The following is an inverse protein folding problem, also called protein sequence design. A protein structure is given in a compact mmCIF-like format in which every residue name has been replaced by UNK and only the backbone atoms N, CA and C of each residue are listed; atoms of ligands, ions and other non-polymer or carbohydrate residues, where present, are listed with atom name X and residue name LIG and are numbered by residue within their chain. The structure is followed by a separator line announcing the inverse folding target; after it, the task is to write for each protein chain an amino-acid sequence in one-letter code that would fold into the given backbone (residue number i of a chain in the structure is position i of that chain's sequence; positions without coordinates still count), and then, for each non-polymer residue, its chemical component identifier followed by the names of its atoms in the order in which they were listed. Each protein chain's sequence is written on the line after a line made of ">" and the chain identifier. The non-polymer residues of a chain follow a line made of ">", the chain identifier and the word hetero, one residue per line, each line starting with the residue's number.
data_IF_443423560034
#
_entry.id   IF_443423560034
#
_cell.length_a   1.000
_cell.length_b   1.000
_cell.length_c   1.000
_cell.angle_alpha   90.00
_cell.angle_beta   90.00
_cell.angle_gamma   90.00
#
_symmetry.space_group_name_H-M   'P 1'
#
loop_
_entity.id
_entity.type
_entity.pdbx_description
1 polymer ?
#
# COMPACT_ATOMS: atom_id res chain seq x y z
N UNK A 1 -6.21 26.23 12.13
CA UNK A 1 -7.56 26.01 11.57
C UNK A 1 -8.85 26.41 12.33
N UNK A 2 -8.76 26.34 13.53
CA UNK A 2 -10.11 26.27 14.12
C UNK A 2 -10.17 28.16 14.27
N UNK A 3 -9.34 28.68 14.38
CA UNK A 3 -9.54 30.21 14.28
C UNK A 3 -10.12 31.13 13.05
N UNK A 4 -9.57 30.32 11.99
CA UNK A 4 -10.71 30.42 10.45
C UNK A 4 -11.99 30.08 10.37
N UNK A 5 -12.48 28.93 10.86
CA UNK A 5 -13.69 28.33 10.76
C UNK A 5 -14.42 29.72 11.65
N UNK A 6 -14.07 30.20 13.17
CA UNK A 6 -14.97 31.41 13.81
C UNK A 6 -14.87 32.32 13.09
N UNK A 7 -13.50 32.56 12.59
CA UNK A 7 -13.64 33.91 11.32
C UNK A 7 -15.23 33.73 10.53
N UNK A 8 -14.90 32.76 10.19
CA UNK A 8 -16.22 32.72 8.81
C UNK A 8 -17.59 32.79 9.24
N UNK A 9 -17.93 32.34 10.61
CA UNK A 9 -19.07 32.67 11.38
C UNK A 9 -19.53 33.76 11.67
N UNK A 10 -18.07 34.77 12.36
CA UNK A 10 -18.12 36.08 12.72
C UNK A 10 -18.71 36.58 11.99
N UNK A 11 -17.94 36.86 10.57
CA UNK A 11 -17.90 37.86 9.09
C UNK A 11 -19.19 37.51 8.50
N UNK A 12 -19.62 36.22 8.65
CA UNK A 12 -21.35 35.52 8.36
C UNK A 12 -22.15 36.13 8.91
N UNK A 13 -22.14 36.83 10.33
CA UNK A 13 -22.63 37.92 11.46
C UNK A 13 -22.74 38.95 11.17
N UNK A 14 -21.55 39.52 10.65
CA UNK A 14 -21.33 40.67 10.50
C UNK A 14 -21.99 41.50 9.38
N UNK A 15 -21.44 40.28 8.15
CA UNK A 15 -22.24 40.43 6.68
C UNK A 15 -23.98 40.53 6.60
N UNK A 16 -24.49 39.57 7.96
CA UNK A 16 -26.20 39.63 7.77
C UNK A 16 -26.25 40.91 8.41
N UNK A 17 -25.43 41.94 9.48
CA UNK A 17 -26.23 43.51 10.00
C UNK A 17 -25.72 44.29 8.14
N UNK A 18 -24.40 44.36 7.75
CA UNK A 18 -24.57 45.24 6.43
C UNK A 18 -24.41 44.76 4.85
N UNK A 19 -25.19 44.22 4.50
CA UNK A 19 -26.02 43.51 3.91
C UNK A 19 -25.04 44.29 2.06
N UNK A 20 -24.54 45.55 2.14
CA UNK A 20 -24.05 46.67 0.91
C UNK A 20 -22.42 45.90 1.05
N UNK A 21 -21.70 45.43 2.56
CA UNK A 21 -20.27 45.54 2.82
C UNK A 21 -19.41 44.74 1.63
N UNK A 22 -18.82 45.86 0.63
CA UNK A 22 -18.33 44.66 -0.65
C UNK A 22 -16.83 44.42 0.24
N UNK A 23 -16.42 44.61 1.11
CA UNK A 23 -15.16 44.30 1.88
C UNK A 23 -15.62 42.96 2.70
N UNK A 24 -16.70 43.25 3.44
CA UNK A 24 -17.14 42.23 4.63
C UNK A 24 -16.98 41.07 3.34
N UNK A 25 -17.50 40.95 2.34
CA UNK A 25 -17.94 39.34 1.77
C UNK A 25 -16.78 39.11 1.03
N UNK A 26 -15.50 40.30 0.37
CA UNK A 26 -14.07 39.76 0.28
C UNK A 26 -13.52 38.82 1.14
N UNK A 27 -13.72 39.11 2.41
CA UNK A 27 -12.88 38.99 3.29
C UNK A 27 -13.28 37.42 3.89
N UNK A 28 -14.81 37.08 3.31
CA UNK A 28 -15.09 35.83 3.81
C UNK A 28 -15.30 34.81 2.61
N UNK A 29 -15.08 35.74 1.48
CA UNK A 29 -14.57 34.42 0.35
C UNK A 29 -13.02 34.42 -0.13
N UNK A 30 -12.14 35.07 0.81
CA UNK A 30 -10.84 35.04 1.66
C UNK A 30 -10.63 33.84 2.53
N UNK A 31 -11.66 33.99 2.87
CA UNK A 31 -11.25 32.82 4.46
C UNK A 31 -11.99 31.38 4.21
N UNK A 32 -12.66 31.52 3.06
CA UNK A 32 -13.65 30.07 2.80
C UNK A 32 -12.66 29.61 1.53
N UNK A 33 -11.72 30.25 0.96
CA UNK A 33 -10.86 29.57 -0.16
C UNK A 33 -9.45 28.84 0.76
N UNK A 34 -8.47 30.14 1.64
CA UNK A 34 -8.28 29.63 2.35
C UNK A 34 -8.41 28.41 3.26
N UNK A 35 -9.40 28.14 3.27
CA UNK A 35 -10.17 26.69 4.25
C UNK A 35 -10.03 25.49 3.14
N UNK A 36 -9.64 26.08 1.78
CA UNK A 36 -10.20 25.00 0.56
C UNK A 36 -11.74 24.94 0.02
N UNK A 37 -12.62 25.64 0.65
CA UNK A 37 -13.74 25.78 0.43
C UNK A 37 -13.78 26.69 -0.71
N UNK A 38 -13.35 26.53 -1.83
CA UNK A 38 -13.12 27.28 -2.90
C UNK A 38 -14.70 27.99 -4.21
N UNK A 39 -15.63 26.32 -4.24
CA UNK A 39 -17.19 26.85 -4.62
C UNK A 39 -18.26 27.96 -3.69
N UNK A 40 -17.81 27.54 -2.56
CA UNK A 40 -18.18 28.54 -1.90
C UNK A 40 -17.75 29.97 -1.80
N UNK A 41 -16.58 30.34 -2.07
CA UNK A 41 -15.89 31.35 -2.14
C UNK A 41 -16.34 31.98 -3.47
N UNK A 42 -16.73 31.29 -4.25
CA UNK A 42 -17.71 32.27 -5.91
C UNK A 42 -18.74 33.11 -5.48
N UNK A 43 -19.35 32.76 -4.99
CA UNK A 43 -21.05 33.00 -4.35
C UNK A 43 -20.75 34.71 -4.19
N UNK A 44 -19.84 35.06 -4.39
CA UNK A 44 -19.59 36.46 -4.19
C UNK A 44 -18.59 37.39 -5.18
N UNK A 45 -19.22 37.62 -5.93
CA UNK A 45 -18.88 38.11 -7.53
C UNK A 45 -18.00 39.66 -7.45
N UNK A 46 -18.70 39.86 -5.93
CA UNK A 46 -17.86 41.81 -5.89
C UNK A 46 -16.36 41.81 -6.47
N UNK A 47 -15.71 40.49 -5.92
CA UNK A 47 -14.12 40.69 -6.50
C UNK A 47 -13.65 40.38 -7.60
N UNK A 48 -12.99 41.44 -8.47
CA UNK A 48 -12.71 40.82 -9.92
C UNK A 48 -11.31 40.38 -9.94
N UNK A 49 -10.50 40.46 -8.96
CA UNK A 49 -9.24 40.00 -9.52
C UNK A 49 -8.57 38.50 -8.51
N UNK A 50 -9.37 38.39 -7.44
CA UNK A 50 -9.18 37.22 -6.62
C UNK A 50 -10.19 36.10 -7.60
N UNK A 51 -11.90 36.51 -7.89
CA UNK A 51 -12.49 35.39 -8.18
C UNK A 51 -12.26 34.98 -9.25
N UNK A 52 -11.72 35.49 -10.60
CA UNK A 52 -11.02 34.85 -11.42
C UNK A 52 -9.99 33.46 -11.27
N UNK A 53 -9.13 33.54 -10.43
CA UNK A 53 -7.99 32.62 -10.04
C UNK A 53 -9.18 31.80 -9.58
N UNK A 54 -9.89 32.16 -8.15
CA UNK A 54 -11.04 30.86 -7.79
C UNK A 54 -11.71 30.55 -8.81
N UNK A 55 -12.25 30.88 -9.84
CA UNK A 55 -12.81 30.78 -10.47
C UNK A 55 -12.51 29.78 -11.67
N UNK A 56 -11.09 29.62 -11.92
CA UNK A 56 -10.61 28.93 -12.73
C UNK A 56 -9.93 27.45 -11.88
N UNK A 57 -9.68 27.75 -10.51
CA UNK A 57 -9.81 26.27 -9.82
C UNK A 57 -10.72 25.81 -8.98
N UNK A 58 -11.63 26.79 -9.29
CA UNK A 58 -13.07 25.97 -9.30
C UNK A 58 -13.46 24.87 -9.94
N UNK A 59 -13.49 25.33 -11.06
CA UNK A 59 -13.64 24.83 -12.39
C UNK A 59 -12.62 23.54 -12.76
N UNK A 60 -11.42 23.53 -12.63
CA UNK A 60 -10.62 22.56 -13.00
C UNK A 60 -11.07 21.48 -11.60
N UNK A 61 -10.92 21.96 -10.20
CA UNK A 61 -11.35 20.56 -9.08
C UNK A 61 -12.71 19.98 -9.47
N UNK A 62 -13.58 20.68 -9.67
CA UNK A 62 -14.78 19.67 -10.78
C UNK A 62 -14.58 19.22 -11.99
N UNK A 63 -13.36 19.56 -12.86
CA UNK A 63 -12.92 19.20 -13.53
C UNK A 63 -12.51 17.25 -13.24
N UNK A 64 -11.91 17.50 -12.33
CA UNK A 64 -10.99 16.26 -11.95
C UNK A 64 -12.13 15.40 -10.94
N UNK A 65 -13.15 15.60 -10.55
CA UNK A 65 -14.37 15.08 -10.11
C UNK A 65 -14.42 14.13 -11.36
N UNK A 66 -15.89 15.38 -12.28
CA UNK A 66 -16.00 14.45 -13.33
C UNK A 66 -15.60 13.84 -13.91
N UNK A 67 -14.19 13.80 -14.45
CA UNK A 67 -12.67 13.07 -14.97
C UNK A 67 -12.82 11.51 -14.44
N UNK A 68 -12.50 11.82 -12.41
CA UNK A 68 -12.53 10.55 -11.96
C UNK A 68 -14.03 9.56 -12.17
N UNK A 69 -15.12 10.29 -11.93
CA UNK A 69 -16.50 9.69 -12.21
C UNK A 69 -16.57 8.57 -13.59
N UNK A 70 -16.16 9.75 -14.53
CA UNK A 70 -16.29 8.89 -15.95
C UNK A 70 -14.79 7.92 -16.51
N UNK A 71 -14.17 7.34 -15.07
CA UNK A 71 -12.86 6.80 -14.91
C UNK A 71 -11.79 7.05 -16.22
N UNK A 72 -12.00 8.31 -15.86
CA UNK A 72 -10.89 9.07 -17.32
C UNK A 72 -9.67 9.68 -16.42
N UNK A 73 -9.10 8.30 -15.77
CA UNK A 73 -7.80 9.11 -14.64
C UNK A 73 -6.57 9.84 -15.38
N UNK A 74 -6.19 9.58 -16.54
CA UNK A 74 -5.24 10.25 -17.38
C UNK A 74 -5.75 11.64 -17.20
N UNK A 75 -7.12 11.93 -17.74
CA UNK A 75 -7.74 13.36 -17.76
C UNK A 75 -7.61 13.74 -16.06
N UNK A 76 -7.96 13.31 -15.25
CA UNK A 76 -8.32 13.63 -13.77
C UNK A 76 -6.99 14.22 -13.71
N UNK A 77 -5.76 13.39 -13.35
CA UNK A 77 -4.31 13.34 -12.99
C UNK A 77 -3.84 15.11 -14.03
N UNK A 78 -4.20 14.78 -15.71
CA UNK A 78 -3.90 16.46 -16.08
C UNK A 78 -4.50 17.57 -15.75
N UNK A 79 -5.91 17.27 -15.01
CA UNK A 79 -6.74 18.13 -15.14
C UNK A 79 -6.15 19.07 -13.18
N UNK A 80 -5.78 17.99 -12.43
CA UNK A 80 -5.45 18.09 -11.19
C UNK A 80 -3.70 19.08 -10.87
N UNK A 81 -2.87 18.37 -12.31
CA UNK A 81 -1.60 19.29 -11.77
C UNK A 81 -1.76 20.62 -12.49
N UNK A 82 -3.07 20.83 -13.78
CA UNK A 82 -3.38 22.41 -13.86
C UNK A 82 -3.94 23.31 -12.82
N UNK A 83 -4.54 22.38 -11.48
CA UNK A 83 -4.63 22.98 -10.47
C UNK A 83 -3.33 23.46 -9.89
N UNK A 84 -2.55 22.16 -9.92
CA UNK A 84 -1.35 22.82 -8.94
C UNK A 84 -0.60 24.27 -9.72
N UNK A 85 -0.63 24.15 -11.00
CA UNK A 85 -0.12 25.25 -11.17
C UNK A 85 -0.62 26.77 -11.49
N UNK A 86 -2.03 26.66 -11.06
CA UNK A 86 -2.91 28.29 -10.86
C UNK A 86 -2.68 28.27 -9.43
N UNK A 87 -2.85 27.32 -8.36
CA UNK A 87 -2.56 27.25 -7.34
C UNK A 87 -1.19 26.69 -6.10
N UNK A 88 -0.55 27.57 -5.82
CA UNK A 88 0.68 26.91 -4.90
C UNK A 88 0.69 27.29 -3.98
N UNK A 89 0.06 28.54 -3.41
CA UNK A 89 -0.14 29.02 -2.29
C UNK A 89 -0.93 28.63 -1.19
N UNK A 90 -2.02 28.27 -1.73
CA UNK A 90 -3.01 27.98 -0.25
C UNK A 90 -2.61 26.30 -0.03
N UNK A 91 -2.33 25.88 1.17
CA UNK A 91 -2.05 24.85 1.40
C UNK A 91 -3.45 23.23 1.26
N UNK A 92 -4.92 24.26 1.09
CA UNK A 92 -5.87 23.00 1.29
C UNK A 92 -6.62 23.16 -0.09
N UNK A 93 -6.21 24.23 -0.87
CA UNK A 93 -6.22 24.00 -2.29
C UNK A 93 -5.57 23.19 -2.86
N UNK A 94 -4.09 23.14 -2.74
CA UNK A 94 -3.40 22.22 -3.08
C UNK A 94 -2.96 20.84 -2.83
N UNK A 95 -3.74 20.85 -1.27
CA UNK A 95 -4.35 19.43 -0.72
C UNK A 95 -4.96 18.62 -1.47
N UNK A 96 -6.21 19.27 -1.95
CA UNK A 96 -7.03 19.04 -2.87
C UNK A 96 -6.54 18.36 -4.23
N UNK A 97 -6.11 19.39 -4.66
CA UNK A 97 -5.45 18.91 -6.08
C UNK A 97 -4.58 17.56 -5.88
N UNK A 98 -3.78 17.68 -5.21
CA UNK A 98 -2.70 16.54 -4.60
C UNK A 98 -3.48 14.89 -4.22
N UNK A 99 -4.45 15.38 -3.47
CA UNK A 99 -5.36 13.95 -3.23
C UNK A 99 -6.39 13.46 -4.71
N UNK A 100 -6.59 14.35 -5.35
CA UNK A 100 -6.94 13.75 -7.01
C UNK A 100 -5.79 13.49 -7.53
N UNK A 101 -4.81 13.52 -7.65
CA UNK A 101 -3.88 12.82 -8.14
C UNK A 101 -3.04 11.40 -7.66
N UNK A 102 -3.23 11.59 -6.25
CA UNK A 102 -3.05 10.20 -5.81
C UNK A 102 -4.01 9.12 -5.72
N UNK A 103 -5.37 9.79 -5.93
CA UNK A 103 -6.51 8.75 -5.84
C UNK A 103 -7.01 8.86 -7.63
N UNK A 104 -6.27 9.20 -8.40
CA UNK A 104 -6.77 9.05 -9.88
C UNK A 104 -5.29 7.95 -10.29
N UNK A 105 -4.51 8.00 -10.10
CA UNK A 105 -2.77 7.75 -10.13
C UNK A 105 -3.28 5.85 -9.96
N UNK A 106 -3.41 6.01 -8.37
CA UNK A 106 -4.12 4.65 -7.66
C UNK A 106 -4.68 3.55 -8.97
N UNK A 107 -5.95 4.52 -9.17
CA UNK A 107 -6.96 3.73 -9.89
C UNK A 107 -6.41 3.26 -11.31
N UNK A 108 -5.80 4.00 -12.03
CA UNK A 108 -4.91 3.84 -13.37
C UNK A 108 -3.53 3.14 -12.89
N UNK A 109 -3.74 2.35 -11.73
CA UNK A 109 -2.89 1.21 -11.43
C UNK A 109 -0.96 2.40 -11.51
N UNK A 110 -0.86 3.69 -11.41
CA UNK A 110 0.94 4.11 -11.59
C UNK A 110 1.07 4.05 -10.40
N UNK A 111 1.50 2.80 -9.82
CA UNK A 111 1.76 2.67 -8.19
C UNK A 111 2.69 3.69 -7.55
N UNK A 112 3.99 3.47 -8.30
CA UNK A 112 5.20 4.65 -7.90
C UNK A 112 5.08 5.67 -8.08
N UNK A 113 4.01 6.70 -8.63
CA UNK A 113 3.72 8.03 -9.08
C UNK A 113 2.26 7.88 -8.00
N UNK A 114 1.92 7.34 -7.58
CA UNK A 114 0.92 7.18 -6.45
C UNK A 114 1.34 7.58 -5.53
N UNK A 115 2.35 6.53 -5.05
CA UNK A 115 2.83 6.73 -3.77
C UNK A 115 3.46 8.15 -3.58
N UNK A 116 4.15 8.33 -4.61
CA UNK A 116 4.52 9.77 -4.49
C UNK A 116 3.84 10.71 -4.24
N UNK A 117 2.96 10.96 -5.19
CA UNK A 117 1.11 11.66 -5.16
C UNK A 117 0.28 12.24 -3.17
N UNK A 118 0.67 10.80 -3.06
CA UNK A 118 -0.13 10.18 -1.74
C UNK A 118 0.94 11.04 -0.70
N UNK A 119 2.03 10.58 -0.29
CA UNK A 119 2.71 11.39 0.26
C UNK A 119 2.55 12.69 0.57
N UNK A 120 2.97 13.19 -0.30
CA UNK A 120 3.12 14.88 -0.89
C UNK A 120 1.67 15.16 -0.15
N UNK A 121 0.55 14.87 -0.10
CA UNK A 121 -0.59 15.30 0.29
C UNK A 121 -1.09 15.30 1.42
N UNK A 122 -0.20 13.85 2.10
CA UNK A 122 -0.26 13.62 3.39
C UNK A 122 0.67 14.84 4.50
N UNK A 123 1.95 15.28 3.81
CA UNK A 123 2.57 16.19 4.06
C UNK A 123 1.88 17.50 4.79
N UNK A 124 0.69 17.56 4.02
CA UNK A 124 0.31 19.17 3.97
C UNK A 124 -1.15 18.72 5.22
N UNK A 125 -2.23 17.53 4.96
CA UNK A 125 -3.00 17.13 6.08
C UNK A 125 -3.15 15.66 6.03
N UNK A 126 -3.05 15.28 6.88
CA UNK A 126 -3.87 13.60 7.49
C UNK A 126 -4.68 13.52 6.75
N UNK A 127 -5.26 12.50 6.12
CA UNK A 127 -6.46 12.07 5.72
C UNK A 127 -6.67 10.34 5.70
N UNK A 128 -7.82 9.57 6.48
CA UNK A 128 -7.70 8.57 6.42
C UNK A 128 -7.84 7.47 5.42
N UNK A 129 -9.53 8.25 4.30
CA UNK A 129 -9.30 7.74 2.73
C UNK A 129 -7.97 7.83 2.02
N UNK A 130 -7.24 8.76 2.15
CA UNK A 130 -6.14 9.12 1.07
C UNK A 130 -5.06 8.23 1.87
N UNK A 131 -4.94 8.08 3.01
CA UNK A 131 -3.93 6.49 4.04
C UNK A 131 -4.48 5.04 3.36
N UNK A 132 -5.52 5.03 2.61
CA UNK A 132 -6.05 3.85 1.97
C UNK A 132 -5.45 4.01 0.74
N UNK A 133 -5.62 4.92 -0.16
CA UNK A 133 -5.09 5.47 -1.64
C UNK A 133 -3.36 4.74 -1.43
N UNK A 134 -2.91 5.42 -0.70
CA UNK A 134 -1.37 4.97 -0.49
C UNK A 134 -1.36 3.38 -0.05
N UNK A 135 -2.08 2.80 0.82
CA UNK A 135 -2.11 1.26 1.21
C UNK A 135 -2.27 0.77 -0.20
N UNK A 136 -3.34 0.97 -0.74
CA UNK A 136 -3.58 0.66 -2.44
C UNK A 136 -2.37 0.17 -3.50
N UNK A 137 -1.44 1.70 -3.63
CA UNK A 137 -0.62 1.48 -4.27
C UNK A 137 0.60 1.09 -3.90
N UNK A 138 0.61 1.06 -2.19
CA UNK A 138 2.20 0.15 -1.97
C UNK A 138 1.68 -0.93 -2.25
N UNK A 139 0.46 -2.13 -1.96
CA UNK A 139 -0.24 -3.17 -2.02
C UNK A 139 0.38 -3.10 -4.11
N UNK A 140 0.10 -2.58 -5.22
CA UNK A 140 0.81 -2.55 -6.12
C UNK A 140 2.02 -2.84 -6.91
N UNK A 141 3.05 -2.21 -5.42
CA UNK A 141 4.22 -2.28 -5.31
C UNK A 141 4.66 -3.61 -4.90
N UNK A 142 3.99 -4.50 -4.14
CA UNK A 142 4.17 -5.52 -3.49
C UNK A 142 4.92 -4.92 -2.16
N UNK A 143 4.69 -3.79 -1.71
CA UNK A 143 5.50 -3.56 -0.30
C UNK A 143 4.69 -3.26 0.44
N UNK A 144 4.47 -5.07 1.29
CA UNK A 144 3.26 -5.43 2.12
C UNK A 144 3.10 -4.75 3.86
N UNK A 145 4.40 -4.41 4.03
CA UNK A 145 4.58 -4.16 5.44
C UNK A 145 4.54 -3.10 5.65
N UNK A 146 5.32 -2.17 4.62
CA UNK A 146 4.04 -0.44 4.37
C UNK A 146 2.50 -0.22 4.42
N UNK A 147 2.09 -1.14 3.19
CA UNK A 147 0.95 -1.15 3.07
C UNK A 147 -0.34 -1.11 4.35
N UNK A 148 0.15 -2.31 5.20
CA UNK A 148 -0.11 -2.80 6.14
C UNK A 148 -0.40 -1.80 7.14
N UNK A 149 1.12 -0.81 7.29
CA UNK A 149 0.74 0.05 7.74
C UNK A 149 0.13 1.38 8.20
N UNK A 150 0.01 1.49 6.60
CA UNK A 150 -0.62 2.75 5.88
C UNK A 150 -2.05 2.59 6.12
N UNK A 151 -2.64 1.53 6.47
CA UNK A 151 -4.19 1.05 6.60
C UNK A 151 -3.88 1.14 8.09
N UNK A 152 -3.15 1.11 9.05
CA UNK A 152 -3.43 1.25 10.28
C UNK A 152 -3.40 2.36 10.86
N UNK A 153 -2.74 3.01 10.24
CA UNK A 153 -2.83 4.99 10.23
C UNK A 153 -3.87 5.33 9.97
N UNK A 154 -4.52 4.83 8.88
CA UNK A 154 -5.97 5.21 8.64
C UNK A 154 -6.72 4.73 9.14
N UNK A 155 -7.03 3.75 10.22
CA UNK A 155 -7.73 3.31 11.59
C UNK A 155 -7.26 4.02 12.69
N UNK A 156 -6.45 4.90 13.22
CA UNK A 156 -5.66 5.48 13.72
C UNK A 156 -6.65 6.78 14.03
N UNK A 157 -6.77 6.86 12.57
CA UNK A 157 -7.88 8.09 12.54
C UNK A 157 -9.28 8.11 12.70
N UNK A 158 -9.91 7.37 12.32
CA UNK A 158 -11.33 6.39 11.61
C UNK A 158 -10.98 5.21 11.86
N UNK A 159 -11.60 4.56 13.37
CA UNK A 159 -11.70 3.39 13.63
C UNK A 159 -12.77 2.83 12.85
N UNK A 160 -13.37 3.26 12.44
CA UNK A 160 -15.16 3.00 11.69
C UNK A 160 -14.77 2.37 10.15
N UNK A 161 -13.07 2.87 9.74
CA UNK A 161 -13.18 2.64 8.53
C UNK A 161 -13.48 1.34 7.56
N UNK A 162 -14.23 0.79 7.19
CA UNK A 162 -14.42 -0.05 6.91
C UNK A 162 -13.37 -0.72 5.51
N UNK A 163 -13.77 0.44 4.87
CA UNK A 163 -12.09 0.56 3.69
C UNK A 163 -10.60 0.10 4.38
N UNK A 164 -10.43 0.37 5.33
CA UNK A 164 -9.57 0.22 5.71
C UNK A 164 -8.81 -0.89 6.31
N UNK A 165 -10.17 -1.18 6.99
CA UNK A 165 -10.09 -2.77 7.70
C UNK A 165 -9.90 -3.83 6.70
N UNK A 166 -10.65 -3.97 5.34
CA UNK A 166 -10.59 -4.76 4.47
C UNK A 166 -9.08 -4.32 3.49
N UNK A 167 -8.84 -3.17 3.66
CA UNK A 167 -7.36 -3.11 2.94
C UNK A 167 -6.48 -3.31 3.87
N UNK A 168 -6.44 -3.61 4.93
CA UNK A 168 -5.43 -4.40 6.25
C UNK A 168 -5.60 -6.22 5.69
N UNK A 169 -6.79 -6.42 5.94
CA UNK A 169 -6.84 -8.09 5.87
C UNK A 169 -6.41 -8.33 4.62
N UNK A 170 -6.70 -7.91 3.29
CA UNK A 170 -5.56 -8.10 2.11
C UNK A 170 -4.49 -7.83 1.90
N UNK A 171 -3.63 -7.00 2.81
CA UNK A 171 -1.91 -6.75 2.85
C UNK A 171 -1.59 -7.51 3.56
N UNK A 172 -2.15 -8.25 4.71
CA UNK A 172 -2.16 -9.00 5.59
C UNK A 172 -1.98 -11.06 5.06
N UNK A 173 -2.88 -10.69 4.49
CA UNK A 173 -2.81 -12.19 3.35
C UNK A 173 -2.06 -12.14 2.30
N UNK A 174 -1.48 -10.82 1.60
CA UNK A 174 -0.55 -10.77 0.72
C UNK A 174 0.64 -11.19 1.37
N UNK A 175 1.02 -10.58 2.22
CA UNK A 175 2.16 -10.68 3.01
C UNK A 175 2.43 -11.90 3.45
N UNK A 176 1.47 -12.50 3.98
CA UNK A 176 1.56 -14.23 4.33
C UNK A 176 2.03 -14.38 3.09
N UNK A 177 1.30 -14.60 2.27
CA UNK A 177 1.13 -15.21 0.56
C UNK A 177 2.53 -15.16 0.61
N UNK A 178 3.10 -13.93 0.60
CA UNK A 178 4.73 -13.93 0.34
C UNK A 178 5.66 -14.42 0.58
N UNK A 179 5.75 -14.51 1.85
CA UNK A 179 6.36 -15.40 2.51
C UNK A 179 6.07 -16.85 2.36
N UNK A 180 5.11 -16.98 2.36
CA UNK A 180 5.06 -18.38 1.79
C UNK A 180 5.76 -19.36 0.92
N UNK A 181 6.50 -20.21 1.12
CA UNK A 181 6.88 -20.59 -0.03
C UNK A 181 6.65 -21.68 -0.71
N UNK A 182 6.28 -21.32 -2.00
CA UNK A 182 5.83 -22.29 -3.65
C UNK A 182 6.96 -23.09 -3.55
N UNK A 183 7.16 -24.43 -2.77
CA UNK A 183 7.78 -25.53 -2.93
C UNK A 183 7.62 -25.94 -4.21
N UNK A 184 7.05 -26.19 -4.96
CA UNK A 184 6.90 -26.39 -6.25
C UNK A 184 7.55 -25.82 -7.34
N UNK A 185 8.11 -24.63 -7.11
CA UNK A 185 8.92 -23.61 -7.57
C UNK A 185 10.00 -23.46 -7.49
N UNK A 186 10.06 -23.48 -6.46
CA UNK A 186 11.75 -23.79 -5.97
C UNK A 186 11.81 -24.84 -6.50
N UNK A 187 11.54 -26.39 -6.21
CA UNK A 187 12.04 -27.47 -6.95
C UNK A 187 12.20 -27.45 -8.47
N UNK A 188 11.03 -26.32 -9.02
CA UNK A 188 11.18 -26.00 -10.42
C UNK A 188 10.29 -27.19 -10.61
N UNK A 189 9.46 -27.53 -10.59
CA UNK A 189 8.83 -28.99 -10.61
C UNK A 189 6.68 -28.50 -10.53
N UNK A 190 6.21 -29.63 -11.56
CA UNK A 190 4.73 -29.38 -11.62
C UNK A 190 4.09 -29.53 -10.58
N UNK A 191 3.12 -28.94 -10.16
CA UNK A 191 2.16 -29.73 -8.90
C UNK A 191 1.53 -31.41 -9.42
N UNK A 192 1.85 -31.39 -10.26
CA UNK A 192 1.44 -33.49 -10.41
C UNK A 192 2.57 -34.13 -10.64
N UNK A 193 3.81 -33.29 -10.26
CA UNK A 193 5.13 -34.12 -10.06
C UNK A 193 5.02 -35.40 -9.15
N UNK A 194 5.47 -36.53 -9.65
CA UNK A 194 5.72 -37.73 -8.79
C UNK A 194 6.65 -37.74 -7.69
N UNK A 195 6.41 -38.36 -6.56
CA UNK A 195 7.78 -37.91 -5.57
C UNK A 195 9.10 -38.41 -6.27
N UNK A 196 9.14 -39.32 -7.07
CA UNK A 196 10.71 -39.43 -7.49
C UNK A 196 10.84 -38.00 -8.42
N UNK A 197 10.26 -37.65 -9.35
CA UNK A 197 10.33 -36.54 -9.91
C UNK A 197 10.81 -35.42 -8.91
N UNK A 198 10.10 -35.03 -7.53
CA UNK A 198 10.41 -34.34 -6.77
C UNK A 198 11.82 -34.35 -6.29
N UNK A 199 12.50 -35.68 -5.89
CA UNK A 199 14.06 -36.15 -5.44
C UNK A 199 15.13 -35.61 -6.18
N UNK A 200 14.47 -36.12 -7.60
CA UNK A 200 15.93 -35.70 -9.05
C UNK A 200 15.59 -34.20 -8.88
N UNK A 201 15.02 -33.51 -8.85
CA UNK A 201 14.72 -31.73 -8.68
C UNK A 201 15.47 -31.43 -7.84
N UNK A 202 15.76 -32.10 -6.03
CA UNK A 202 15.91 -31.81 -5.36
C UNK A 202 17.30 -31.82 -5.37
N UNK A 203 17.66 -33.40 -5.99
CA UNK A 203 19.11 -33.65 -5.79
C UNK A 203 19.80 -32.21 -7.16
N UNK A 204 19.33 -32.00 -8.06
CA UNK A 204 19.57 -31.05 -8.83
C UNK A 204 19.92 -29.73 -8.30
N UNK A 205 18.81 -29.18 -7.84
CA UNK A 205 19.12 -28.18 -7.03
C UNK A 205 20.00 -27.71 -6.04
N UNK A 206 19.97 -28.80 -5.05
CA UNK A 206 20.97 -29.15 -3.96
C UNK A 206 22.52 -29.22 -4.45
N UNK A 207 22.87 -29.34 -5.34
CA UNK A 207 24.10 -29.82 -6.10
C UNK A 207 24.16 -28.51 -6.51
N UNK A 208 23.47 -27.58 -7.06
CA UNK A 208 23.46 -26.39 -8.00
C UNK A 208 23.74 -24.79 -6.72
N UNK A 209 22.88 -25.41 -5.59
CA UNK A 209 23.16 -24.47 -4.12
C UNK A 209 24.02 -24.98 -3.38
N UNK A 210 24.97 -25.59 -3.01
CA UNK A 210 25.08 -25.92 -2.24
C UNK A 210 26.25 -25.47 -1.76
N UNK A 211 26.57 -24.62 -0.66
CA UNK A 211 27.20 -23.52 0.13
C UNK A 211 28.88 -23.65 -0.49
N UNK A 212 29.84 -25.08 -0.22
CA UNK A 212 30.37 -25.38 -1.07
C UNK A 212 31.21 -24.95 -2.45
N UNK A 213 30.33 -24.68 -3.15
CA UNK A 213 30.24 -23.94 -4.75
C UNK A 213 30.16 -22.02 -4.54
N UNK A 214 30.16 -22.12 -3.97
CA UNK A 214 30.07 -20.86 -3.67
C UNK A 214 30.86 -19.48 -2.72
N UNK A 215 31.57 -18.02 -2.45
CA UNK A 215 32.02 -18.06 -1.42
C UNK A 215 31.47 -16.03 -1.41
N UNK A 216 32.08 -15.86 0.08
CA UNK A 216 31.51 -14.31 -0.14
C UNK A 216 30.00 -14.08 0.32
N UNK A 217 29.72 -13.16 0.17
CA UNK A 217 28.26 -13.01 -0.37
C UNK A 217 27.18 -13.70 -0.98
N UNK A 218 27.68 -14.33 -1.96
CA UNK A 218 27.23 -15.51 -2.56
C UNK A 218 26.66 -16.60 -1.71
N UNK A 219 27.76 -17.02 -0.59
CA UNK A 219 27.65 -18.25 -0.44
C UNK A 219 26.54 -18.11 0.47
N UNK A 220 26.30 -17.04 1.40
CA UNK A 220 24.95 -16.44 2.29
C UNK A 220 23.57 -17.03 1.52
N UNK A 221 23.27 -16.07 0.09
CA UNK A 221 22.64 -16.67 -0.49
C UNK A 221 22.55 -18.05 -1.09
N UNK A 222 23.10 -18.81 -1.09
CA UNK A 222 23.16 -20.78 -1.47
C UNK A 222 22.61 -20.99 -0.32
N UNK A 223 23.27 -21.12 1.01
CA UNK A 223 22.48 -21.30 2.00
C UNK A 223 21.46 -20.89 2.26
N UNK A 224 20.58 -19.75 2.10
CA UNK A 224 19.13 -19.47 2.14
C UNK A 224 18.70 -20.20 0.96
N UNK A 225 18.84 -20.24 0.14
CA UNK A 225 18.51 -21.46 -0.85
C UNK A 225 18.34 -22.74 -0.60
N UNK A 226 19.40 -23.10 -0.34
CA UNK A 226 19.62 -24.44 0.04
C UNK A 226 18.57 -25.17 1.12
N UNK A 227 18.59 -24.24 1.83
CA UNK A 227 17.43 -24.35 3.01
C UNK A 227 16.13 -24.24 2.75
N UNK A 228 15.43 -23.44 1.68
CA UNK A 228 14.62 -23.39 0.49
C UNK A 228 14.10 -24.93 0.13
N UNK A 229 15.41 -25.11 -0.94
CA UNK A 229 15.45 -26.27 -1.57
C UNK A 229 15.27 -27.48 -0.13
N UNK A 230 15.59 -27.85 0.80
CA UNK A 230 15.67 -28.64 1.48
C UNK A 230 14.00 -29.04 2.18
N UNK A 231 13.13 -27.73 2.53
CA UNK A 231 12.84 -27.45 2.90
C UNK A 231 11.34 -27.68 1.89
N UNK A 232 11.78 -27.58 0.40
CA UNK A 232 10.56 -28.05 -0.27
C UNK A 232 10.60 -29.49 -0.42
N UNK A 233 11.75 -29.98 -0.20
CA UNK A 233 12.14 -31.50 -0.54
C UNK A 233 10.92 -32.30 0.43
N UNK A 234 11.30 -31.45 2.26
CA UNK A 234 10.41 -32.31 3.07
C UNK A 234 9.00 -32.18 2.54
N UNK A 235 8.10 -31.14 2.26
CA UNK A 235 6.97 -31.00 2.36
C UNK A 235 6.46 -31.49 1.14
N UNK A 236 7.07 -31.91 0.20
CA UNK A 236 6.63 -32.15 -1.15
C UNK A 236 7.18 -33.84 -1.10
N UNK A 237 7.62 -34.53 -0.25
CA UNK A 237 8.06 -36.01 -0.49
C UNK A 237 7.09 -36.68 0.88
N UNK A 238 6.72 -35.96 1.86
CA UNK A 238 5.28 -36.21 2.76
C UNK A 238 4.11 -36.12 2.24
N UNK A 239 3.11 -37.27 2.12
CA UNK A 239 1.90 -36.94 1.78
C UNK A 239 1.11 -36.36 2.52
N UNK A 240 1.25 -36.50 3.39
CA UNK A 240 0.28 -35.32 4.33
C UNK A 240 0.57 -34.06 4.98
N UNK A 241 1.75 -33.77 4.92
CA UNK A 241 2.38 -32.37 4.50
C UNK A 241 2.48 -32.04 2.94
N UNK A 242 1.79 -32.57 1.98
CA UNK A 242 1.97 -32.21 0.96
C UNK A 242 0.31 -31.92 0.91
N UNK A 243 -0.48 -32.70 1.08
CA UNK A 243 -1.97 -32.54 0.83
C UNK A 243 -2.49 -30.76 2.00
N UNK A 244 -1.73 -31.07 2.94
CA UNK A 244 -1.80 -29.49 3.52
C UNK A 244 -1.46 -28.56 3.04
N UNK A 245 0.10 -28.47 2.34
CA UNK A 245 0.25 -27.46 1.01
C UNK A 245 -0.70 -27.23 0.27
N UNK A 246 -0.90 -28.30 -0.63
CA UNK A 246 -2.20 -28.24 -1.59
C UNK A 246 -3.65 -27.57 -1.12
N UNK A 247 -3.89 -27.81 -0.23
CA UNK A 247 -5.01 -27.73 0.82
C UNK A 247 -4.75 -26.02 1.07
N UNK A 248 -3.91 -25.01 1.11
CA UNK A 248 -3.41 -23.86 1.19
C UNK A 248 -3.13 -23.37 2.61
N UNK A 249 -2.37 -24.52 3.80
CA UNK A 249 -2.03 -24.65 4.72
C UNK A 249 -0.27 -24.96 4.53
N UNK A 250 0.97 -24.38 5.03
CA UNK A 250 1.89 -24.24 4.82
C UNK A 250 2.58 -25.09 6.25
N UNK A 251 2.96 -26.91 5.97
CA UNK A 251 3.00 -27.37 6.94
C UNK A 251 3.92 -26.85 8.25
N UNK A 252 4.88 -26.09 7.64
CA UNK A 252 5.98 -25.52 7.90
C UNK A 252 6.59 -24.25 8.69
N UNK A 253 4.75 -23.39 8.14
CA UNK A 253 4.56 -22.44 9.04
C UNK A 253 4.52 -22.76 10.71
N UNK A 254 5.19 -22.18 11.14
CA UNK A 254 5.09 -21.69 13.06
C UNK A 254 3.63 -21.50 13.86
N UNK A 255 2.72 -20.67 12.67
CA UNK A 255 1.30 -20.54 13.26
C UNK A 255 0.29 -21.45 12.55
N UNK A 256 0.25 -22.17 11.64
CA UNK A 256 -0.31 -23.35 11.37
C UNK A 256 -0.84 -24.64 12.32
N UNK A 257 0.41 -24.50 13.39
CA UNK A 257 0.24 -25.78 14.37
C UNK A 257 -0.52 -25.25 15.60
N UNK A 258 -1.37 -24.59 15.60
CA UNK A 258 -2.20 -23.44 16.56
C UNK A 258 -3.58 -23.87 16.67
N UNK A 259 -4.14 -24.71 15.08
CA UNK A 259 -5.39 -24.77 14.85
C UNK A 259 -5.62 -26.15 14.87
N UNK A 260 -4.75 -27.52 15.14
CA UNK A 260 -5.10 -28.77 15.05
C UNK A 260 -4.45 -29.40 16.20
N UNK A 261 -4.86 -29.97 17.01
CA UNK A 261 -4.07 -30.83 18.33
C UNK A 261 -3.05 -31.72 18.36
N UNK A 262 -2.05 -31.39 19.33
CA UNK A 262 -1.50 -32.58 19.85
C UNK A 262 -0.93 -33.31 19.41
N UNK A 263 0.58 -32.78 18.88
CA UNK A 263 1.56 -33.90 18.65
C UNK A 263 3.04 -33.75 18.30
N UNK A 264 4.05 -34.08 19.74
CA UNK A 264 5.11 -33.59 19.59
C UNK A 264 5.85 -33.87 18.73
N UNK A 265 5.64 -33.01 17.61
CA UNK A 265 7.07 -32.80 16.39
C UNK A 265 8.20 -31.94 16.56
N UNK A 266 9.03 -32.73 16.50
CA UNK A 266 10.88 -32.57 16.60
C UNK A 266 11.17 -30.85 15.52
N UNK A 267 11.92 -30.13 16.00
CA UNK A 267 11.66 -29.02 14.72
C UNK A 267 13.45 -29.73 14.55
N UNK A 268 13.50 -30.49 13.08
CA UNK A 268 14.63 -31.29 13.28
C UNK A 268 16.06 -29.96 12.64
N UNK A 269 15.72 -28.95 13.01
CA UNK A 269 16.70 -27.51 12.64
C UNK A 269 17.09 -26.82 13.69
N UNK A 270 16.62 -27.60 14.65
CA UNK A 270 17.69 -26.84 16.28
C UNK A 270 18.63 -27.75 16.12
N UNK A 271 19.26 -27.86 15.44
CA UNK A 271 20.54 -28.31 15.47
C UNK A 271 21.20 -27.51 13.93
N UNK A 272 20.36 -27.14 13.75
CA UNK A 272 21.72 -25.47 12.41
C UNK A 272 21.60 -24.57 13.36
N UNK A 273 21.02 -24.21 14.35
CA UNK A 273 21.37 -22.95 14.90
C UNK A 273 22.36 -22.61 15.82
N UNK A 274 23.19 -23.82 16.45
CA UNK A 274 24.03 -23.80 17.02
C UNK A 274 25.53 -24.30 16.38
N UNK A 275 26.68 -23.86 16.21
CA UNK A 275 28.00 -24.30 15.52
C UNK A 275 28.10 -24.98 14.41
N UNK A 276 28.77 -24.78 13.52
CA UNK A 276 29.19 -25.53 12.65
C UNK A 276 30.17 -26.49 12.92
N UNK A 277 30.52 -27.74 12.45
CA UNK A 277 31.02 -27.79 11.08
C UNK A 277 29.91 -29.01 10.71
N UNK A 278 29.19 -28.39 9.55
CA UNK A 278 29.16 -29.86 8.47
C UNK A 278 29.48 -30.76 7.86
N UNK A 279 29.86 -32.20 8.44
CA UNK A 279 29.79 -33.08 7.92
C UNK A 279 28.72 -34.06 7.37
N UNK A 280 28.09 -33.71 5.97
CA UNK A 280 27.06 -34.36 5.66
C UNK A 280 27.44 -35.04 4.37
N UNK A 281 28.04 -37.05 4.86
CA UNK A 281 28.80 -37.64 4.34
C UNK A 281 27.05 -38.71 3.29
N UNK A 282 27.22 -37.59 2.21
CA UNK A 282 26.53 -38.44 0.87
C UNK A 282 27.00 -39.38 0.70
N UNK A 283 26.55 -40.82 0.97
CA UNK A 283 27.01 -41.93 0.16
C UNK A 283 26.26 -42.01 -0.96
N UNK A 284 26.78 -42.11 -2.21
CA UNK A 284 26.25 -42.51 -3.57
C UNK A 284 26.63 -44.07 -3.70
N UNK A 285 25.68 -44.83 -3.86
CA UNK A 285 25.86 -45.92 -4.44
C UNK A 285 24.77 -46.18 -5.81
#
# INVERSE_FOLDING_TARGET
>A
MNDLFSAVSDIRSVNRLQQDSTDGYYRLATLLYRLGHVSDALKHKKCFPFYKKVKKVDKLLLECEELSEARDFPGCVAAANKVLRVEDEVTLVVFEARKWLCTCLTKDAQHSEALTACGAALELRRDARLLCERGDALLGLDMYDDAIQSFKEALELEEGLQRAKDGLSRAQKLQKQSEQRDYYKILNVKRSASKQEIIKAYRKAAQKWHPDNFQGDEKKLAEKKFIDVAAAKEVLTDPEKRAQFDAGVDPLDPEAGRQQGGGPFHNPFHHFQHGSPFQFKFHFN
#
